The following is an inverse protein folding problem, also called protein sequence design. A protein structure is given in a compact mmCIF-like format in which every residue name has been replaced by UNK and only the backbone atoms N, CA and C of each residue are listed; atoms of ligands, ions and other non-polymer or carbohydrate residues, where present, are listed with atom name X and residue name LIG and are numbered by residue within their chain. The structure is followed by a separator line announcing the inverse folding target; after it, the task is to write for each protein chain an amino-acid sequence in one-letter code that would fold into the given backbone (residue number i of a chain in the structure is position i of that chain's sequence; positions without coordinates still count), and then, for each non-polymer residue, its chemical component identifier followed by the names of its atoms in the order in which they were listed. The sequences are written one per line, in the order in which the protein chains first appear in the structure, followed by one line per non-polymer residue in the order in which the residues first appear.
data_IF_155336314799
#
_entry.id   IF_155336314799
#
_cell.length_a   1.000
_cell.length_b   1.000
_cell.length_c   1.000
_cell.angle_alpha   90.00
_cell.angle_beta   90.00
_cell.angle_gamma   90.00
#
_symmetry.space_group_name_H-M   'P 1'
#
loop_
_entity.id
_entity.type
_entity.pdbx_description
1 polymer ?
#
# COMPACT_ATOMS: atom_id res chain seq x y z
N UNK A 1 -15.42 -5.19 -10.22
CA UNK A 1 -15.02 -4.32 -11.10
C UNK A 1 -14.20 -4.68 -11.31
N UNK A 2 -13.02 -3.21 -12.15
CA UNK A 2 -11.94 -3.78 -12.75
C UNK A 2 -10.50 -3.55 -12.24
N UNK A 3 -11.01 -2.41 -11.32
CA UNK A 3 -10.00 -1.22 -10.53
C UNK A 3 -10.62 -1.77 -9.01
N UNK A 4 -9.63 -1.87 -7.96
CA UNK A 4 -10.21 -1.85 -6.71
C UNK A 4 -8.71 -0.71 -5.65
N UNK A 5 -9.33 0.19 -5.14
CA UNK A 5 -8.40 1.38 -4.67
C UNK A 5 -9.05 1.15 -3.45
N UNK A 6 -8.04 1.85 -2.20
CA UNK A 6 -7.82 1.89 -0.67
C UNK A 6 -7.45 3.20 -0.73
N UNK A 7 -8.35 3.69 0.22
CA UNK A 7 -7.61 5.33 1.06
C UNK A 7 -7.25 4.98 2.22
N UNK A 8 -6.60 5.37 2.95
CA UNK A 8 -6.12 5.48 4.68
C UNK A 8 -5.10 6.75 4.94
N UNK A 9 -5.47 7.67 5.83
CA UNK A 9 -4.25 8.40 6.16
C UNK A 9 -2.92 7.56 6.74
N UNK A 10 -2.58 6.67 7.05
CA UNK A 10 -0.80 6.38 7.30
C UNK A 10 -0.52 5.55 6.20
N UNK A 11 0.69 5.98 5.99
CA UNK A 11 1.46 5.31 4.88
C UNK A 11 1.92 4.00 4.91
N UNK A 12 1.40 2.83 4.13
CA UNK A 12 1.89 1.31 4.60
C UNK A 12 3.60 1.49 4.64
N UNK A 13 4.30 2.17 3.55
CA UNK A 13 5.34 2.13 3.59
C UNK A 13 5.46 3.62 3.09
N UNK A 14 6.73 4.05 3.99
CA UNK A 14 6.79 5.55 3.32
C UNK A 14 8.61 5.68 3.35
N UNK A 15 9.14 6.50 2.96
CA UNK A 15 10.71 6.85 3.59
C UNK A 15 10.77 8.33 4.08
N UNK A 16 10.06 8.54 4.42
CA UNK A 16 9.77 10.26 4.88
C UNK A 16 9.93 9.61 6.73
N UNK A 17 9.89 10.69 7.64
CA UNK A 17 9.72 11.45 8.53
C UNK A 17 9.29 10.14 9.79
N UNK A 18 8.12 9.78 9.28
CA UNK A 18 7.24 9.29 9.79
C UNK A 18 7.82 7.81 9.84
N UNK A 19 7.99 7.30 8.40
CA UNK A 19 8.26 6.08 7.95
C UNK A 19 7.06 4.92 8.05
N UNK A 20 7.78 3.74 7.53
CA UNK A 20 6.17 2.84 7.90
C UNK A 20 5.08 2.49 8.26
N UNK A 21 4.24 2.39 8.71
CA UNK A 21 2.88 1.87 9.85
C UNK A 21 3.03 0.37 9.94
N UNK A 22 3.57 -0.11 10.86
CA UNK A 22 4.11 -1.73 11.19
C UNK A 22 2.35 -2.40 10.84
N UNK A 23 1.56 -1.60 11.68
CA UNK A 23 0.77 -2.48 11.81
C UNK A 23 -0.12 -2.93 10.57
N UNK A 24 0.03 -1.40 9.52
CA UNK A 24 -0.38 -1.93 8.09
C UNK A 24 -0.04 -2.83 7.18
N UNK A 25 1.88 -2.68 7.44
CA UNK A 25 2.26 -3.96 6.80
C UNK A 25 1.95 -5.30 7.52
N UNK A 26 1.62 -5.61 8.14
CA UNK A 26 1.10 -6.51 9.13
C UNK A 26 -0.42 -7.34 8.64
N UNK A 27 -0.69 -6.46 8.45
CA UNK A 27 -2.58 -6.64 8.38
C UNK A 27 -3.14 -6.03 7.45
N UNK A 28 -2.56 -5.04 6.70
CA UNK A 28 -3.31 -4.59 5.61
C UNK A 28 -2.52 -4.85 4.35
N UNK A 29 -1.77 -4.96 4.31
CA UNK A 29 -0.28 -5.28 2.97
C UNK A 29 -0.89 -6.93 2.38
N UNK A 30 -0.85 -7.99 3.87
CA UNK A 30 -1.07 -8.78 2.83
C UNK A 30 -2.58 -9.37 1.92
N UNK A 31 -3.51 -8.35 2.56
CA UNK A 31 -5.10 -8.70 1.97
C UNK A 31 -5.03 -7.92 0.37
N UNK A 32 -4.20 -6.91 0.74
CA UNK A 32 -3.93 -5.59 -0.46
C UNK A 32 -3.23 -7.06 -1.73
N UNK A 33 -2.62 -7.46 -1.52
CA UNK A 33 -1.56 -9.01 -2.15
C UNK A 33 -2.63 -9.64 -2.68
N UNK A 34 -3.49 -10.20 -1.46
CA UNK A 34 -4.08 -11.52 -1.83
C UNK A 34 -5.54 -11.26 -2.49
N UNK A 35 -6.14 -9.81 -2.48
CA UNK A 35 -7.33 -9.11 -3.62
C UNK A 35 -6.87 -8.50 -4.79
N UNK A 36 -5.42 -8.13 -5.17
CA UNK A 36 -4.70 -7.53 -6.21
C UNK A 36 -5.62 -6.31 -6.20
N UNK A 37 -5.44 -5.69 -5.18
CA UNK A 37 -5.61 -4.26 -5.09
C UNK A 37 -4.94 -2.82 -5.56
N UNK A 38 -5.34 -2.31 -6.52
CA UNK A 38 -4.90 -1.27 -7.96
C UNK A 38 -3.88 -0.53 -7.30
N UNK A 39 -4.13 0.35 -5.81
CA UNK A 39 -3.70 1.17 -4.92
C UNK A 39 -3.99 1.50 -4.25
N UNK A 40 -2.78 1.74 -3.45
CA UNK A 40 -3.47 2.04 -2.14
C UNK A 40 -2.94 3.50 -1.76
N UNK A 41 -3.69 4.75 -1.64
CA UNK A 41 -3.57 6.28 -1.24
C UNK A 41 -3.20 6.39 0.47
N UNK A 42 -2.45 7.17 0.90
CA UNK A 42 -2.05 7.88 1.73
C UNK A 42 -1.40 9.04 1.88
N UNK A 43 -1.19 9.56 2.87
CA UNK A 43 -0.80 10.98 3.12
C UNK A 43 -0.35 10.62 4.52
N UNK A 44 -0.60 11.44 5.77
CA UNK A 44 0.65 11.71 7.07
C UNK A 44 1.93 12.04 6.81
N UNK A 45 2.78 11.66 5.67
CA UNK A 45 4.04 12.44 5.47
C UNK A 45 3.77 13.18 4.36
N UNK A 46 3.78 14.80 4.84
CA UNK A 46 4.07 16.09 3.77
C UNK A 46 5.12 15.98 2.68
N UNK A 47 4.71 15.06 1.91
CA UNK A 47 5.47 14.84 0.60
C UNK A 47 4.71 14.11 -0.09
N UNK A 48 5.01 13.88 -1.56
CA UNK A 48 4.99 13.42 -2.24
C UNK A 48 5.39 11.86 -2.86
N UNK A 49 5.04 10.96 -2.85
CA UNK A 49 5.95 9.62 -3.07
C UNK A 49 4.90 8.73 -4.27
N UNK A 50 5.50 7.99 -4.88
CA UNK A 50 5.18 6.55 -5.88
C UNK A 50 5.86 5.64 -5.58
N UNK A 51 5.60 4.45 -4.77
CA UNK A 51 6.16 3.34 -4.99
C UNK A 51 5.38 2.16 -5.71
N UNK A 52 5.73 1.21 -6.65
CA UNK A 52 5.27 0.33 -7.06
C UNK A 52 5.80 -0.93 -6.09
N UNK A 53 4.52 -1.51 -5.62
CA UNK A 53 4.99 -2.92 -5.57
C UNK A 53 4.41 -4.23 -6.16
N UNK A 54 5.75 -4.94 -6.39
CA UNK A 54 5.67 -6.18 -7.17
C UNK A 54 4.51 -7.13 -6.33
N UNK A 55 3.54 -6.82 -6.90
CA UNK A 55 2.44 -8.35 -6.82
C UNK A 55 3.01 -9.33 -7.42
N UNK A 56 3.57 -10.14 -6.58
CA UNK A 56 4.05 -11.79 -7.07
C UNK A 56 2.67 -12.54 -7.97
N UNK A 57 2.41 -12.50 -8.88
CA UNK A 57 1.59 -12.92 -9.74
C UNK A 57 1.89 -14.50 -9.48
N UNK A 58 0.89 -15.18 -9.08
CA UNK A 58 1.26 -16.41 -9.01
C UNK A 58 1.36 -16.98 -10.72
N UNK A 59 2.51 -17.60 -11.21
CA UNK A 59 2.54 -18.01 -12.43
C UNK A 59 1.42 -19.22 -12.70
N UNK A 60 1.12 -18.66 -13.40
CA UNK A 60 -0.24 -20.04 -13.81
C UNK A 60 0.69 -21.45 -14.08
#
# INVERSE_FOLDING_TARGET
AEYLFIAGHYPVYSTADHGPTQCLIDKLNPLMQKYNVTAYLSGHDHNLQLRKFCVDYPKK
#
